data_IF_615868234841
#
_entry.id   IF_615868234841
#
_cell.length_a   1.000
_cell.length_b   1.000
_cell.length_c   1.000
_cell.angle_alpha   90.00
_cell.angle_beta   90.00
_cell.angle_gamma   90.00
#
_symmetry.space_group_name_H-M   'P 1'
#
loop_
_entity.id
_entity.type
_entity.pdbx_description
1 polymer ?
#
# COMPACT_ATOMS: atom_id res chain seq x y z
N UNK A 1 24.87 -33.52 -0.97
CA UNK A 1 24.04 -32.85 0.10
C UNK A 1 24.97 -31.46 0.28
N UNK A 2 24.10 -30.27 0.75
CA UNK A 2 23.11 -29.74 0.39
C UNK A 2 22.69 -28.11 0.50
N UNK A 3 22.07 -27.69 -0.83
CA UNK A 3 22.20 -26.67 -0.68
C UNK A 3 21.56 -25.54 -0.03
N UNK A 4 22.12 -24.45 1.22
CA UNK A 4 21.53 -24.05 1.99
C UNK A 4 21.22 -22.25 1.22
N UNK A 5 20.43 -22.31 1.10
CA UNK A 5 19.43 -21.04 0.77
C UNK A 5 19.65 -19.86 1.62
N UNK A 6 20.25 -18.27 1.46
CA UNK A 6 20.08 -17.08 2.66
C UNK A 6 18.68 -17.13 2.70
N UNK A 7 18.86 -17.11 3.96
CA UNK A 7 17.19 -16.66 4.62
C UNK A 7 17.20 -14.79 4.71
N UNK A 8 16.80 -13.99 3.67
CA UNK A 8 16.64 -12.43 3.98
C UNK A 8 15.46 -12.03 4.62
N UNK A 9 16.34 -11.33 5.92
CA UNK A 9 15.52 -11.00 7.05
C UNK A 9 14.66 -10.23 6.71
N UNK A 10 13.86 -10.25 7.13
CA UNK A 10 12.19 -9.26 6.90
C UNK A 10 12.50 -8.07 7.39
N UNK A 11 13.38 -7.78 8.55
CA UNK A 11 13.39 -7.02 9.61
C UNK A 11 14.09 -5.63 9.31
N UNK A 12 14.39 -5.52 8.05
CA UNK A 12 15.13 -4.51 7.56
C UNK A 12 13.92 -2.82 7.15
N UNK A 13 13.05 -3.46 6.47
CA UNK A 13 12.13 -2.80 5.87
C UNK A 13 11.18 -2.43 6.73
N UNK A 14 10.48 -2.82 7.91
CA UNK A 14 10.04 -2.55 8.48
C UNK A 14 10.80 -1.10 9.38
N UNK A 15 11.93 -1.03 9.56
CA UNK A 15 12.64 -0.17 10.84
C UNK A 15 13.22 0.70 9.80
N UNK A 16 13.15 0.77 8.07
CA UNK A 16 13.27 1.95 7.23
C UNK A 16 11.58 2.22 7.24
N UNK A 17 10.46 1.68 7.51
CA UNK A 17 9.10 2.28 7.41
C UNK A 17 9.19 3.21 8.53
N UNK A 18 9.33 2.93 9.69
CA UNK A 18 9.48 3.44 11.03
C UNK A 18 10.12 4.57 11.14
N UNK A 19 11.23 4.21 10.81
CA UNK A 19 12.50 5.63 10.70
C UNK A 19 11.96 6.45 9.52
N UNK A 20 11.43 6.73 8.82
CA UNK A 20 11.30 7.28 7.94
C UNK A 20 9.81 7.99 8.11
N UNK A 21 9.01 7.66 8.82
CA UNK A 21 8.03 7.86 9.32
C UNK A 21 7.87 8.73 11.19
N UNK A 22 8.97 8.30 11.50
CA UNK A 22 9.27 9.30 12.83
C UNK A 22 10.29 10.19 12.68
N UNK A 23 11.31 10.48 11.28
CA UNK A 23 11.55 11.56 10.83
C UNK A 23 10.76 12.42 10.61
N UNK A 24 9.21 12.23 9.77
CA UNK A 24 8.62 13.05 9.14
C UNK A 24 7.70 13.52 10.30
N UNK A 25 7.04 12.60 11.33
CA UNK A 25 6.28 13.16 11.96
C UNK A 25 7.01 13.87 13.71
N UNK A 26 8.20 13.68 13.77
CA UNK A 26 8.98 14.16 14.85
C UNK A 26 8.98 15.96 14.74
N UNK A 27 9.12 16.18 13.36
CA UNK A 27 8.74 17.85 12.90
C UNK A 27 8.17 18.30 12.98
N UNK A 28 6.48 18.45 12.73
CA UNK A 28 5.70 18.86 12.88
C UNK A 28 5.15 19.15 13.90
N UNK A 29 5.23 19.31 15.04
CA UNK A 29 5.02 19.42 16.73
C UNK A 29 5.18 20.70 16.92
N UNK A 30 6.30 21.30 16.19
CA UNK A 30 6.45 22.66 16.56
C UNK A 30 6.81 23.84 15.61
N UNK A 31 5.95 24.66 15.30
CA UNK A 31 5.90 25.98 14.69
C UNK A 31 4.74 26.33 13.68
N UNK A 32 4.11 27.31 14.11
CA UNK A 32 3.40 27.89 12.99
C UNK A 32 3.27 27.77 11.32
N UNK A 33 2.25 27.04 10.75
CA UNK A 33 1.63 26.90 9.13
C UNK A 33 2.53 25.94 8.60
N UNK A 34 1.53 24.86 7.99
CA UNK A 34 1.91 23.37 7.25
C UNK A 34 3.36 23.80 6.64
N UNK A 35 4.60 23.46 7.09
CA UNK A 35 5.64 23.77 6.97
C UNK A 35 6.97 22.31 7.19
N UNK A 36 5.91 21.26 6.80
CA UNK A 36 6.75 19.95 7.59
C UNK A 36 6.76 19.10 6.25
N UNK A 37 5.92 19.14 5.30
CA UNK A 37 6.02 18.30 3.95
C UNK A 37 6.73 18.88 2.92
N UNK A 38 7.92 18.88 2.42
CA UNK A 38 8.72 19.28 1.73
C UNK A 38 8.44 19.01 0.52
N UNK A 39 6.92 18.18 -0.02
CA UNK A 39 6.71 18.03 -1.36
C UNK A 39 5.53 18.06 -2.12
N UNK A 40 4.64 18.26 -0.55
CA UNK A 40 3.28 17.94 -1.03
C UNK A 40 2.26 17.87 0.61
N UNK A 41 1.07 18.28 0.15
CA UNK A 41 0.26 17.58 1.35
C UNK A 41 0.20 16.17 2.07
N UNK A 42 -0.01 16.08 2.91
CA UNK A 42 -0.26 14.83 3.36
C UNK A 42 -1.40 13.56 2.44
N UNK A 43 -2.40 14.94 1.68
CA UNK A 43 -3.74 14.59 1.20
C UNK A 43 -3.20 14.02 0.12
N UNK A 44 -2.10 14.73 -0.57
CA UNK A 44 -1.92 14.42 -1.84
C UNK A 44 -0.90 13.28 -2.16
N UNK A 45 -0.27 12.88 -1.21
CA UNK A 45 0.45 11.78 -1.12
C UNK A 45 -0.46 10.29 -0.80
N UNK A 46 -1.24 10.50 0.13
CA UNK A 46 -2.46 9.36 0.19
C UNK A 46 -2.96 9.41 -1.20
N UNK A 47 -3.57 10.63 -1.76
CA UNK A 47 -3.76 10.41 -3.07
C UNK A 47 -3.03 9.76 -4.56
N UNK A 48 -2.34 9.83 -4.34
CA UNK A 48 -1.18 9.44 -4.91
C UNK A 48 -0.98 7.63 -4.69
N UNK A 49 -0.62 7.17 -3.46
CA UNK A 49 -0.47 5.89 -3.29
C UNK A 49 -2.25 5.30 -3.88
N UNK A 50 -3.32 6.07 -3.38
CA UNK A 50 -4.78 5.36 -3.94
C UNK A 50 -4.76 5.37 -5.83
N UNK A 51 -4.13 6.35 -6.02
CA UNK A 51 -4.23 6.16 -7.70
C UNK A 51 -3.03 5.00 -8.13
N UNK A 52 -2.30 4.57 -7.15
CA UNK A 52 -1.59 3.33 -7.74
C UNK A 52 -2.25 2.18 -6.99
N UNK A 53 -2.60 1.98 -6.17
CA UNK A 53 -3.67 0.92 -5.48
C UNK A 53 -4.67 0.49 -6.59
N UNK A 54 -5.13 1.69 -6.99
CA UNK A 54 -6.21 1.87 -7.86
C UNK A 54 -5.88 1.40 -9.25
N UNK A 55 -5.12 1.30 -10.14
CA UNK A 55 -4.20 0.51 -10.80
C UNK A 55 -3.91 -0.66 -11.04
N UNK A 56 -3.04 -1.17 -9.88
CA UNK A 56 -4.09 -2.49 -9.41
C UNK A 56 -5.02 -2.98 -9.17
N UNK A 57 -5.85 -2.89 -8.82
CA UNK A 57 -6.88 -3.14 -8.56
C UNK A 57 -7.90 -3.13 -10.40
N UNK A 58 -7.32 -2.20 -11.02
CA UNK A 58 -7.94 -2.79 -12.32
C UNK A 58 -7.15 -3.80 -13.51
N UNK A 59 -5.86 -3.64 -12.89
CA UNK A 59 -5.24 -4.21 -13.67
C UNK A 59 -5.78 -6.03 -13.24
N UNK A 60 -5.80 -6.14 -12.37
CA UNK A 60 -6.44 -7.35 -11.94
C UNK A 60 -8.04 -7.73 -12.04
N UNK A 61 -8.92 -6.48 -12.20
CA UNK A 61 -10.10 -6.92 -12.49
C UNK A 61 -10.09 -7.20 -14.24
N UNK A 62 -9.08 -6.65 -14.98
CA UNK A 62 -9.12 -6.88 -16.38
C UNK A 62 -8.30 -8.33 -16.28
N UNK A 63 -7.56 -8.70 -15.88
CA UNK A 63 -6.84 -10.17 -16.18
C UNK A 63 -8.04 -10.99 -15.75
N UNK A 64 -8.73 -11.04 -14.88
CA UNK A 64 -9.79 -12.16 -14.39
C UNK A 64 -11.21 -11.73 -15.65
N UNK A 65 -11.12 -10.86 -16.18
CA UNK A 65 -12.10 -11.07 -17.49
C UNK A 65 -11.97 -11.37 -18.61
N UNK A 66 -10.64 -11.80 -19.12
CA UNK A 66 -9.73 -11.89 -20.10
C UNK A 66 -9.28 -13.23 -19.67
N UNK A 67 -8.98 -14.11 -18.85
CA UNK A 67 -9.03 -15.32 -17.92
C UNK A 67 -10.44 -16.37 -18.67
N UNK A 68 -11.39 -16.33 -18.72
CA UNK A 68 -12.69 -16.44 -19.41
C UNK A 68 -12.92 -16.21 -20.95
N UNK A 69 -12.41 -14.72 -21.28
CA UNK A 69 -13.14 -13.99 -22.80
C UNK A 69 -12.12 -14.07 -23.56
N UNK A 70 -10.65 -14.09 -23.25
CA UNK A 70 -9.47 -13.69 -24.30
C UNK A 70 -8.56 -14.32 -23.80
N UNK A 71 -7.78 -15.90 -23.81
CA UNK A 71 -6.80 -16.12 -23.00
C UNK A 71 -5.90 -15.86 -23.77
N UNK A 72 -5.23 -15.63 -25.09
CA UNK A 72 -4.22 -15.06 -25.85
C UNK A 72 -3.79 -13.65 -25.10
N UNK A 73 -4.62 -13.05 -25.16
CA UNK A 73 -4.87 -11.53 -24.53
C UNK A 73 -4.45 -11.38 -22.92
N UNK A 74 -4.65 -12.39 -22.23
CA UNK A 74 -4.59 -13.13 -20.75
C UNK A 74 -3.16 -13.00 -20.34
N UNK A 75 -2.80 -13.82 -21.45
CA UNK A 75 -1.06 -14.22 -21.37
C UNK A 75 -0.29 -13.32 -21.62
N UNK A 76 -0.20 -12.84 -22.89
CA UNK A 76 -0.01 -11.13 -23.11
C UNK A 76 0.04 -10.31 -21.91
N UNK A 77 -0.69 -9.63 -21.17
CA UNK A 77 -0.93 -8.61 -20.14
C UNK A 77 -0.64 -9.31 -19.09
N UNK A 78 -0.49 -10.30 -19.05
CA UNK A 78 -0.07 -11.77 -17.48
C UNK A 78 1.55 -11.52 -17.46
N UNK A 79 2.27 -11.71 -18.78
CA UNK A 79 3.39 -12.07 -18.98
C UNK A 79 4.16 -10.60 -19.00
N UNK A 80 3.46 -9.35 -19.57
CA UNK A 80 3.93 -7.81 -19.25
C UNK A 80 3.97 -7.75 -17.79
N UNK A 81 3.14 -7.67 -17.28
CA UNK A 81 3.13 -7.23 -15.52
C UNK A 81 3.66 -8.20 -14.40
N UNK A 82 4.10 -9.30 -15.27
CA UNK A 82 5.49 -9.93 -14.50
C UNK A 82 7.19 -9.37 -14.81
N UNK A 83 6.86 -9.10 -15.60
CA UNK A 83 8.46 -7.96 -16.13
C UNK A 83 8.70 -6.15 -15.86
N UNK A 84 6.95 -5.91 -15.24
CA UNK A 84 6.82 -4.59 -15.33
C UNK A 84 6.42 -4.39 -13.45
N UNK A 85 6.73 -3.40 -12.64
CA UNK A 85 6.17 -2.54 -11.89
C UNK A 85 4.73 -2.27 -11.86
N UNK A 86 4.20 -2.43 -10.90
CA UNK A 86 2.37 -1.58 -10.74
C UNK A 86 2.74 -0.58 -9.49
N UNK A 87 4.08 -0.49 -8.98
CA UNK A 87 3.93 0.13 -8.09
C UNK A 87 3.78 1.93 -8.70
N UNK A 88 4.31 1.95 -9.80
CA UNK A 88 3.88 3.35 -10.47
C UNK A 88 2.88 3.43 -11.51
N UNK A 89 1.66 3.55 -11.12
CA UNK A 89 1.04 3.41 -12.22
C UNK A 89 0.98 4.55 -13.78
N UNK A 90 2.02 5.07 -13.56
CA UNK A 90 1.82 6.10 -14.63
C UNK A 90 2.69 5.44 -15.60
N UNK A 91 4.00 5.08 -14.79
CA UNK A 91 4.83 4.42 -15.80
C UNK A 91 4.44 3.09 -16.52
N UNK A 92 3.58 2.57 -15.36
CA UNK A 92 3.00 1.38 -15.92
C UNK A 92 2.60 1.66 -17.16
N UNK A 93 1.46 2.32 -17.23
CA UNK A 93 0.30 2.49 -18.12
C UNK A 93 1.40 3.10 -19.28
N UNK A 94 2.03 3.82 -19.23
CA UNK A 94 3.54 4.80 -20.07
C UNK A 94 3.72 3.33 -21.07
N UNK A 95 4.59 2.43 -20.35
CA UNK A 95 4.79 1.44 -20.81
C UNK A 95 3.86 0.16 -21.90
N UNK A 96 2.76 -0.02 -21.17
CA UNK A 96 1.67 -1.12 -21.71
C UNK A 96 0.88 -0.34 -22.97
N UNK A 97 1.22 1.06 -22.84
CA UNK A 97 0.87 1.45 -23.98
C UNK A 97 1.84 1.76 -25.12
N UNK A 98 2.82 1.63 -25.65
CA UNK A 98 3.86 1.43 -25.90
C UNK A 98 4.09 0.17 -26.42
N UNK A 99 3.94 -0.99 -25.65
CA UNK A 99 4.68 -2.64 -26.14
C UNK A 99 4.05 -2.85 -27.32
N UNK A 100 2.38 -2.65 -27.26
CA UNK A 100 1.85 -3.34 -28.71
C UNK A 100 0.60 -2.61 -29.46
N UNK A 101 0.45 -3.07 -29.99
CA UNK A 101 -1.40 -2.36 -30.59
C UNK A 101 -2.81 -2.96 -29.63
N UNK A 102 -2.04 -4.34 -29.57
CA UNK A 102 -3.28 -5.08 -28.62
C UNK A 102 -3.12 -4.67 -26.85
N UNK A 103 -1.74 -4.63 -26.45
CA UNK A 103 -1.47 -3.78 -25.22
C UNK A 103 -1.94 -2.40 -24.96
N UNK A 104 -1.84 -1.86 -26.33
CA UNK A 104 -2.02 -0.35 -25.80
C UNK A 104 -3.70 -0.66 -25.71
N UNK A 105 -4.63 -1.37 -26.32
CA UNK A 105 -6.09 -1.86 -26.37
C UNK A 105 -6.29 -1.92 -24.91
N UNK A 106 -5.86 -3.19 -24.20
CA UNK A 106 -5.41 -3.30 -22.56
C UNK A 106 -5.38 -1.91 -21.71
N UNK A 107 -4.27 -1.09 -21.70
CA UNK A 107 -3.99 -0.15 -21.53
C UNK A 107 -5.55 0.85 -21.35
N UNK A 108 -6.08 1.30 -22.70
CA UNK A 108 -7.43 1.96 -22.80
C UNK A 108 -8.35 0.45 -21.52
N UNK A 109 -8.39 0.08 -21.79
CA UNK A 109 -9.38 -0.81 -20.80
C UNK A 109 -9.36 -0.91 -19.33
N UNK A 110 -7.87 -0.75 -18.97
CA UNK A 110 -7.46 -0.38 -17.90
C UNK A 110 -7.83 1.05 -16.96
N UNK A 111 -7.92 2.03 -18.13
CA UNK A 111 -7.36 3.67 -17.87
C UNK A 111 -9.42 3.50 -17.26
N UNK A 112 -10.28 2.91 -18.23
CA UNK A 112 -11.48 2.70 -17.72
C UNK A 112 -11.81 2.39 -16.69
N UNK A 113 -11.57 0.89 -16.44
CA UNK A 113 -11.74 0.24 -15.12
C UNK A 113 -11.58 1.45 -14.07
N UNK A 114 -10.33 1.47 -14.38
CA UNK A 114 -9.96 2.18 -12.69
C UNK A 114 -10.44 3.71 -12.39
N UNK A 115 -10.89 4.09 -13.58
CA UNK A 115 -12.04 5.58 -13.42
C UNK A 115 -12.95 5.29 -12.58
N UNK A 116 -13.91 3.94 -13.52
CA UNK A 116 -15.19 3.52 -13.11
C UNK A 116 -15.41 3.19 -11.97
N UNK A 117 -14.00 2.22 -11.30
CA UNK A 117 -14.16 1.21 -9.78
C UNK A 117 -13.32 3.33 -8.84
N UNK A 118 -13.38 3.62 -9.35
CA UNK A 118 -12.87 5.05 -8.27
C UNK A 118 -13.91 5.84 -7.90
N UNK A 119 -14.69 6.07 -9.15
CA UNK A 119 -16.25 7.29 -9.14
C UNK A 119 -17.13 6.04 -8.87
N UNK A 120 -17.38 5.49 -8.83
CA UNK A 120 -18.83 3.92 -9.09
C UNK A 120 -18.89 2.79 -7.50
N UNK A 121 -17.73 2.51 -7.39
CA UNK A 121 -17.74 1.21 -6.81
C UNK A 121 -16.93 0.97 -5.30
N UNK A 122 -15.86 1.85 -5.50
CA UNK A 122 -15.02 1.98 -4.35
C UNK A 122 -15.59 2.96 -3.02
N UNK A 123 -15.96 2.22 -2.00
CA UNK A 123 -16.80 3.14 -1.00
C UNK A 123 -15.81 3.72 -0.07
N UNK A 124 -15.64 4.83 -0.22
CA UNK A 124 -15.23 6.11 0.27
C UNK A 124 -15.26 6.26 1.63
N UNK A 125 -16.76 6.51 1.87
CA UNK A 125 -17.70 6.23 3.17
C UNK A 125 -16.77 5.50 4.34
N UNK A 126 -16.75 3.76 3.65
CA UNK A 126 -16.15 2.68 4.77
C UNK A 126 -15.15 2.94 4.45
N UNK A 127 -13.82 3.38 3.41
CA UNK A 127 -12.60 3.53 3.95
C UNK A 127 -12.17 4.75 4.79
N UNK A 128 -13.09 5.95 5.16
CA UNK A 128 -12.83 6.75 6.07
C UNK A 128 -13.45 5.91 7.28
N UNK A 129 -14.46 5.90 7.61
CA UNK A 129 -14.73 4.79 8.91
C UNK A 129 -13.71 4.47 9.19
N UNK A 130 -13.22 3.02 8.45
CA UNK A 130 -12.25 2.04 8.86
C UNK A 130 -10.93 2.71 9.24
N UNK A 131 -10.52 3.67 8.81
CA UNK A 131 -9.59 4.66 9.02
C UNK A 131 -9.36 5.10 10.28
N UNK A 132 -10.49 5.67 10.58
CA UNK A 132 -10.87 6.28 12.28
C UNK A 132 -10.66 5.50 12.67
N UNK A 133 -11.65 3.86 12.67
CA UNK A 133 -11.42 2.77 13.55
C UNK A 133 -10.30 1.95 14.06
N UNK A 134 -9.62 2.04 12.57
CA UNK A 134 -8.47 1.45 12.58
C UNK A 134 -7.08 2.06 13.87
N UNK A 135 -6.88 3.53 13.82
CA UNK A 135 -6.30 4.36 14.77
C UNK A 135 -6.63 3.94 16.48
N UNK A 136 -7.98 4.25 16.37
CA UNK A 136 -8.90 4.08 17.57
C UNK A 136 -8.48 2.67 18.31
N UNK A 137 -8.78 1.82 17.50
CA UNK A 137 -8.47 0.32 18.02
C UNK A 137 -6.90 0.23 17.89
N UNK A 138 -6.20 0.41 17.62
CA UNK A 138 -4.61 0.58 17.92
C UNK A 138 -4.06 1.10 18.76
N UNK A 139 -4.51 2.38 19.12
CA UNK A 139 -4.44 3.14 19.94
C UNK A 139 -4.86 2.37 21.48
N UNK A 140 -5.76 1.81 21.58
CA UNK A 140 -6.64 0.94 22.48
C UNK A 140 -5.63 -0.16 22.97
N UNK A 141 -5.15 -1.05 21.97
CA UNK A 141 -4.31 -1.96 21.90
C UNK A 141 -3.17 -2.06 22.61
N UNK A 142 -2.40 -0.44 22.12
CA UNK A 142 -0.79 -0.11 22.56
C UNK A 142 -1.05 0.20 24.06
N UNK A 143 -1.79 0.80 24.36
CA UNK A 143 -1.87 1.18 25.59
C UNK A 143 -2.44 0.00 27.05
N UNK A 144 -3.49 -0.88 25.77
CA UNK A 144 -3.91 -2.25 26.96
C UNK A 144 -2.49 -3.07 27.23
N UNK A 145 -1.58 -3.34 26.30
CA UNK A 145 -0.38 -4.47 26.42
C UNK A 145 0.41 -3.57 27.11
N UNK A 146 0.95 -2.24 27.18
CA UNK A 146 1.58 -1.27 28.19
C UNK A 146 1.51 -1.91 29.68
N UNK A 147 -0.13 -1.65 29.96
CA UNK A 147 -0.56 -2.00 31.03
C UNK A 147 -0.78 -3.14 31.91
N UNK A 148 -0.32 -4.27 30.60
CA UNK A 148 -0.50 -5.80 30.90
C UNK A 148 1.06 -5.90 31.13
N UNK A 149 1.67 -5.15 30.86
CA UNK A 149 3.79 -5.85 30.32
C UNK A 149 4.16 -5.01 32.05
N UNK A 150 3.45 -3.77 32.24
CA UNK A 150 3.84 -3.26 33.49
C UNK A 150 3.87 -3.76 34.42
N UNK A 151 2.62 -4.34 34.52
CA UNK A 151 1.99 -4.96 35.63
C UNK A 151 2.73 -6.35 36.24
N UNK A 152 2.92 -7.27 34.92
CA UNK A 152 3.97 -8.59 35.13
C UNK A 152 5.45 -8.26 35.71
N UNK A 153 5.89 -6.96 35.31
CA UNK A 153 7.30 -6.14 36.05
C UNK A 153 6.91 -6.41 37.78
N UNK A 154 5.36 -5.67 38.01
CA UNK A 154 5.46 -5.29 39.63
C UNK A 154 5.37 -6.81 40.62
N UNK A 155 5.08 -7.65 39.71
CA UNK A 155 4.59 -9.04 40.57
C UNK A 155 6.26 -9.99 41.18
N UNK A 156 6.94 -9.42 39.63
CA UNK A 156 8.23 -10.50 39.92
C UNK A 156 9.15 -9.32 41.44
N UNK A 157 8.92 -8.10 40.75
CA UNK A 157 9.94 -7.24 41.50
C UNK A 157 8.97 -7.02 43.43
N UNK A 158 7.86 -7.71 43.49
CA UNK A 158 7.10 -8.19 45.19
C UNK A 158 8.02 -9.71 45.69
N UNK A 159 8.76 -10.29 44.91
CA UNK A 159 8.66 -12.08 44.86
C UNK A 159 10.31 -12.08 44.99
N UNK A 160 10.93 -11.15 45.66
CA UNK A 160 12.48 -10.42 45.44
C UNK A 160 12.95 -9.80 47.03
N UNK A 161 11.99 -10.20 48.03
CA UNK A 161 12.14 -9.43 49.15
C UNK A 161 11.86 -10.50 50.00
#
# INVERSE_FOLDING_TARGET
MGRTTPRISHETGLVQVVYVLLTQFGRAVLGNGYSGFGEGSPERKAATNLQHFFNYVAVRVVLAQLESYNREAYYELKEFVSRTSLNDAEIFCKKLIRESPRLKGLAMRILEVRSAYVKRDFEWDNLKKLSFKMVDDSNTKLMRDYVLEVSHIEDENHNIK
#
